data_IF_907969735646
#
_entry.id   IF_907969735646
#
_cell.length_a   1.000
_cell.length_b   1.000
_cell.length_c   1.000
_cell.angle_alpha   90.00
_cell.angle_beta   90.00
_cell.angle_gamma   90.00
#
_symmetry.space_group_name_H-M   'P 1'
#
loop_
_entity.id
_entity.type
_entity.pdbx_description
1 polymer ?
#
# COMPACT_ATOMS: atom_id res chain seq x y z
N UNK A 1 0.15 9.07 -6.30
CA UNK A 1 1.52 9.30 -5.51
C UNK A 1 2.95 8.79 -6.21
N UNK A 2 3.24 7.55 -6.02
CA UNK A 2 4.83 7.29 -6.04
C UNK A 2 4.85 7.38 -7.66
N UNK A 3 4.00 6.83 -9.00
CA UNK A 3 4.40 6.80 -10.22
C UNK A 3 4.83 8.25 -10.72
N UNK A 4 3.76 8.93 -10.23
CA UNK A 4 3.87 10.59 -10.66
C UNK A 4 4.91 11.04 -10.05
N UNK A 5 5.22 11.05 -8.45
CA UNK A 5 6.89 11.59 -8.26
C UNK A 5 7.89 10.87 -8.67
N UNK A 6 7.90 9.68 -9.03
CA UNK A 6 9.26 9.56 -10.03
C UNK A 6 9.28 9.69 -11.45
N UNK A 7 8.08 10.27 -12.16
CA UNK A 7 8.10 10.78 -13.11
C UNK A 7 8.74 12.25 -13.14
N UNK A 8 8.22 12.85 -12.14
CA UNK A 8 8.61 14.20 -11.65
C UNK A 8 9.96 14.16 -11.93
N UNK A 9 10.76 13.49 -10.93
CA UNK A 9 12.04 13.20 -10.85
C UNK A 9 13.13 13.28 -12.11
N UNK A 10 12.50 12.10 -12.77
CA UNK A 10 12.78 11.95 -14.18
C UNK A 10 13.20 13.33 -14.88
N UNK A 11 11.87 13.98 -15.15
CA UNK A 11 11.43 15.12 -15.80
C UNK A 11 12.70 16.20 -15.33
N UNK A 12 13.22 16.29 -13.85
CA UNK A 12 13.90 17.09 -13.39
C UNK A 12 15.42 16.81 -13.54
N UNK A 13 15.51 14.88 -14.06
CA UNK A 13 16.57 15.16 -14.46
C UNK A 13 17.17 15.05 -16.26
N UNK A 14 16.01 15.69 -16.97
CA UNK A 14 15.89 16.13 -18.51
C UNK A 14 15.55 15.40 -18.97
N UNK A 15 14.98 13.94 -18.77
CA UNK A 15 14.59 12.88 -19.46
C UNK A 15 13.09 13.24 -20.17
N UNK A 16 13.64 12.67 -21.78
CA UNK A 16 12.04 13.13 -22.66
C UNK A 16 10.51 12.44 -22.23
N UNK A 17 9.66 13.24 -22.95
CA UNK A 17 8.67 12.70 -22.22
C UNK A 17 8.32 11.50 -23.14
N UNK A 18 9.06 10.52 -23.92
CA UNK A 18 8.70 9.07 -24.74
C UNK A 18 9.42 8.79 -23.63
N UNK A 19 11.05 8.84 -22.92
CA UNK A 19 11.62 7.76 -21.78
C UNK A 19 10.65 8.10 -20.90
N UNK A 20 9.79 9.01 -19.78
CA UNK A 20 9.46 8.91 -18.89
C UNK A 20 8.07 8.31 -19.45
N UNK A 21 7.57 8.00 -20.18
CA UNK A 21 5.84 7.35 -20.76
C UNK A 21 6.48 5.60 -20.80
N UNK A 22 7.69 5.53 -21.01
CA UNK A 22 8.05 3.98 -21.28
C UNK A 22 8.50 3.49 -19.94
N UNK A 23 8.92 4.52 -18.86
CA UNK A 23 9.38 4.20 -17.28
C UNK A 23 8.53 3.88 -16.99
N UNK A 24 6.60 4.75 -16.80
CA UNK A 24 5.88 4.41 -16.13
C UNK A 24 4.81 3.27 -16.45
N UNK A 25 5.32 2.96 -17.85
CA UNK A 25 4.65 1.92 -18.69
C UNK A 25 5.48 0.41 -17.81
N UNK A 26 6.68 0.45 -17.84
CA UNK A 26 7.22 -0.59 -16.73
C UNK A 26 7.32 -0.73 -15.37
N UNK A 27 6.88 0.30 -14.76
CA UNK A 27 7.24 0.53 -13.23
C UNK A 27 5.61 0.53 -13.06
N UNK A 28 4.71 0.15 -13.75
CA UNK A 28 3.19 0.55 -13.26
C UNK A 28 2.10 -1.08 -12.41
N UNK A 29 2.89 -1.70 -12.82
CA UNK A 29 2.85 -3.24 -12.18
C UNK A 29 3.69 -3.55 -11.06
N UNK A 30 5.03 -2.69 -10.86
CA UNK A 30 5.78 -2.72 -9.90
C UNK A 30 5.44 -1.75 -8.83
N UNK A 31 4.45 -0.61 -8.44
CA UNK A 31 3.38 -0.23 -7.34
C UNK A 31 2.61 -1.40 -6.64
N UNK A 32 3.30 -1.51 -5.81
CA UNK A 32 2.53 -2.50 -4.34
C UNK A 32 1.63 -1.83 -3.32
N UNK A 33 0.69 -1.94 -3.81
CA UNK A 33 -0.28 -1.05 -2.73
C UNK A 33 -0.71 -2.19 -1.47
N UNK A 34 0.21 -1.92 -0.01
CA UNK A 34 -0.65 -2.81 1.10
C UNK A 34 -1.04 -1.85 2.00
N UNK A 35 -2.45 -2.44 1.93
CA UNK A 35 -2.75 -1.62 3.52
C UNK A 35 -3.71 -2.76 4.25
N UNK A 36 -4.12 -2.32 5.16
CA UNK A 36 -4.98 -2.39 6.45
C UNK A 36 -6.05 -1.67 7.01
N UNK A 37 -6.98 -2.19 7.44
CA UNK A 37 -8.32 -1.39 7.29
C UNK A 37 -8.85 -1.59 9.14
N UNK A 38 -9.25 -0.44 9.93
CA UNK A 38 -10.19 -1.53 11.27
C UNK A 38 -11.74 -1.41 10.81
N UNK A 39 -12.02 -0.74 9.88
CA UNK A 39 -13.60 -0.67 9.36
C UNK A 39 -13.75 -1.12 7.94
N UNK A 40 -14.58 -2.41 8.24
CA UNK A 40 -14.46 -2.90 6.42
C UNK A 40 -16.15 -2.32 6.02
N UNK A 41 -16.95 -2.18 6.92
CA UNK A 41 -18.32 -1.84 6.46
C UNK A 41 -18.50 -1.02 5.31
N UNK A 42 -17.27 -0.14 5.03
CA UNK A 42 -17.50 1.31 3.45
C UNK A 42 -16.92 -0.10 2.65
N UNK A 43 -15.84 -0.46 2.51
CA UNK A 43 -15.46 -1.34 1.25
C UNK A 43 -16.47 -2.42 0.73
N UNK A 44 -17.76 -3.22 1.92
CA UNK A 44 -18.66 -3.86 1.98
C UNK A 44 -19.87 -3.15 1.14
N UNK A 45 -20.21 -1.94 1.36
CA UNK A 45 -21.23 -0.72 1.34
C UNK A 45 -20.94 -0.58 -0.86
N UNK A 46 -19.40 -0.59 -0.61
CA UNK A 46 -19.03 0.20 -2.26
C UNK A 46 -18.60 -0.75 -3.23
N UNK A 47 -19.48 -2.11 -2.52
CA UNK A 47 -18.97 -3.20 -3.37
C UNK A 47 -17.23 -3.74 -3.80
N UNK A 48 -16.53 -3.14 -3.08
CA UNK A 48 -14.91 -3.29 -3.39
C UNK A 48 -14.26 -4.79 -2.61
N UNK A 49 -14.86 -5.32 -1.96
CA UNK A 49 -14.58 -6.71 -1.40
C UNK A 49 -15.63 -7.68 -2.06
N UNK A 50 -14.85 -8.75 -2.55
CA UNK A 50 -15.68 -9.55 -2.86
C UNK A 50 -16.15 -11.06 -1.88
N UNK A 51 -17.36 -11.71 -2.22
CA UNK A 51 -17.88 -12.04 -0.97
C UNK A 51 -16.65 -13.14 -0.19
N UNK A 52 -15.71 -13.44 -0.62
CA UNK A 52 -14.94 -14.90 0.60
C UNK A 52 -14.33 -13.36 1.66
N UNK A 53 -13.63 -12.52 1.16
CA UNK A 53 -13.27 -11.03 1.88
C UNK A 53 -14.31 -10.69 2.89
N UNK A 54 -15.65 -10.77 2.23
CA UNK A 54 -17.09 -10.13 3.30
C UNK A 54 -17.19 -11.21 4.59
N UNK A 55 -16.65 -12.13 3.98
CA UNK A 55 -16.34 -13.36 5.44
C UNK A 55 -15.46 -12.82 7.06
N UNK A 56 -14.68 -12.04 6.25
CA UNK A 56 -14.12 -11.53 7.54
C UNK A 56 -15.08 -10.87 8.21
N UNK A 57 -15.57 -11.51 9.42
CA UNK A 57 -16.84 -10.82 9.75
C UNK A 57 -16.12 -9.85 10.57
N UNK A 58 -17.19 -8.98 11.13
CA UNK A 58 -17.43 -7.51 12.21
C UNK A 58 -16.64 -8.28 13.49
N UNK A 59 -15.70 -9.12 13.55
CA UNK A 59 -14.82 -9.02 14.94
C UNK A 59 -14.21 -8.40 14.97
N UNK A 60 -14.70 -8.01 16.48
CA UNK A 60 -14.00 -7.06 17.20
C UNK A 60 -12.34 -6.85 16.99
N UNK A 61 -12.15 -5.89 16.59
CA UNK A 61 -9.96 -5.59 16.42
C UNK A 61 -9.42 -6.34 15.59
N UNK A 62 -9.85 -7.10 14.54
CA UNK A 62 -9.40 -7.57 13.60
C UNK A 62 -9.09 -7.00 12.35
N UNK A 63 -8.18 -7.04 11.92
CA UNK A 63 -7.30 -5.93 10.58
C UNK A 63 -7.72 -7.19 9.51
N UNK A 64 -8.35 -7.04 8.79
CA UNK A 64 -7.58 -6.89 7.24
C UNK A 64 -6.34 -6.57 6.69
N UNK A 65 -5.74 -7.46 6.38
CA UNK A 65 -4.59 -6.76 5.33
C UNK A 65 -4.85 -7.13 3.70
N UNK A 66 -4.83 -6.20 2.86
CA UNK A 66 -4.90 -6.49 2.16
C UNK A 66 -4.04 -5.59 1.02
N UNK A 67 -4.21 -6.08 -0.60
CA UNK A 67 -3.43 -5.65 -1.50
C UNK A 67 -4.45 -5.23 -2.69
N UNK A 68 -3.37 -4.47 -3.92
CA UNK A 68 -4.17 -4.76 -5.35
C UNK A 68 -3.43 -5.90 -5.62
N UNK A 69 -4.15 -6.35 -6.64
CA UNK A 69 -4.16 -7.43 -7.59
C UNK A 69 -3.21 -6.80 -8.92
N UNK A 70 -2.71 -7.49 -10.12
CA UNK A 70 -2.28 -7.09 -11.09
C UNK A 70 -3.05 -6.43 -12.36
N UNK A 71 -4.34 -6.76 -11.66
CA UNK A 71 -5.58 -6.06 -12.02
C UNK A 71 -6.03 -4.83 -11.38
N UNK A 72 -5.57 -4.77 -10.32
CA UNK A 72 -6.06 -3.58 -9.45
C UNK A 72 -7.30 -3.59 -8.31
N UNK A 73 -7.52 -5.02 -8.11
CA UNK A 73 -8.86 -5.49 -7.64
C UNK A 73 -7.98 -5.86 -6.01
N UNK A 74 -8.82 -5.21 -5.35
CA UNK A 74 -8.94 -5.33 -3.77
C UNK A 74 -8.56 -6.82 -3.56
N UNK A 75 -7.59 -7.05 -3.17
CA UNK A 75 -7.24 -8.94 -2.35
C UNK A 75 -7.21 -8.59 -1.09
N UNK A 76 -8.44 -9.34 -0.14
CA UNK A 76 -7.80 -8.97 1.07
C UNK A 76 -6.97 -10.90 1.50
N UNK A 77 -5.61 -11.23 1.79
CA UNK A 77 -4.88 -12.23 1.74
C UNK A 77 -4.82 -12.78 3.08
N UNK A 78 -5.02 -11.88 4.29
CA UNK A 78 -4.49 -12.13 5.61
C UNK A 78 -5.22 -11.37 6.28
N UNK A 79 -5.11 -11.75 7.56
CA UNK A 79 -6.04 -11.15 8.85
C UNK A 79 -5.47 -11.08 10.09
N UNK A 80 -5.32 -10.06 10.58
CA UNK A 80 -4.36 -10.33 12.25
C UNK A 80 -5.71 -9.38 13.01
N UNK A 81 -5.23 -9.82 14.30
CA UNK A 81 -5.79 -9.36 15.55
C UNK A 81 -4.62 -8.07 16.20
N UNK A 82 -5.28 -6.93 16.47
CA UNK A 82 -5.11 -5.45 16.91
C UNK A 82 -3.82 -4.93 15.75
N UNK A 83 -4.14 -3.17 15.64
CA UNK A 83 -3.11 -2.76 14.81
C UNK A 83 -1.68 -2.47 14.76
N UNK A 84 -0.99 -3.27 15.87
CA UNK A 84 0.00 -3.25 15.85
C UNK A 84 0.91 -4.78 14.91
N UNK A 85 0.11 -5.53 15.05
CA UNK A 85 0.14 -6.47 14.07
C UNK A 85 -0.07 -6.61 13.21
N UNK A 86 -0.92 -5.59 12.27
CA UNK A 86 -1.12 -5.11 11.15
C UNK A 86 0.09 -4.21 10.75
N UNK A 87 0.50 -3.27 11.17
CA UNK A 87 1.54 -2.49 11.06
C UNK A 87 3.02 -3.73 10.90
N UNK A 88 3.09 -4.63 11.81
CA UNK A 88 4.27 -5.84 11.43
C UNK A 88 3.92 -6.65 10.62
N UNK A 89 2.84 -6.85 10.17
CA UNK A 89 2.39 -7.52 9.18
C UNK A 89 2.84 -6.92 7.48
N UNK A 90 2.35 -5.65 7.58
CA UNK A 90 2.42 -4.82 6.69
C UNK A 90 4.05 -5.00 5.92
N UNK A 91 5.13 -4.54 6.56
CA UNK A 91 6.31 -4.38 7.25
C UNK A 91 6.60 -5.28 6.81
N UNK A 92 6.26 -6.70 7.11
CA UNK A 92 6.77 -7.81 6.53
C UNK A 92 6.67 -8.42 5.19
N UNK A 93 5.52 -7.90 4.64
CA UNK A 93 4.97 -7.89 3.38
C UNK A 93 5.67 -7.52 2.38
N UNK A 94 6.41 -5.65 3.21
CA UNK A 94 7.02 -4.90 2.37
C UNK A 94 8.45 -5.82 1.88
N UNK A 95 9.08 -6.33 2.67
CA UNK A 95 10.71 -6.47 2.88
C UNK A 95 10.10 -8.26 1.77
N UNK A 96 9.52 -8.99 1.59
CA UNK A 96 9.12 -9.52 1.12
C UNK A 96 9.37 -9.08 -0.70
N UNK A 97 8.56 -8.32 -0.73
CA UNK A 97 7.86 -7.96 -2.10
C UNK A 97 8.91 -5.81 -2.44
N UNK A 98 8.96 -5.69 -1.58
CA UNK A 98 10.32 -4.42 -2.34
C UNK A 98 11.39 -4.85 -3.18
N UNK A 99 11.64 -4.27 -3.75
CA UNK A 99 13.27 -3.96 -5.09
C UNK A 99 14.48 -4.06 -4.01
N UNK A 100 14.98 -5.73 -4.51
CA UNK A 100 16.43 -5.79 -3.35
C UNK A 100 15.72 -6.24 -2.34
N UNK A 101 14.49 -6.11 -1.44
CA UNK A 101 14.55 -6.96 -0.12
C UNK A 101 14.50 -5.63 0.88
N UNK A 102 14.96 -5.93 2.11
CA UNK A 102 15.26 -5.20 3.11
C UNK A 102 16.43 -4.25 2.44
N UNK A 103 16.97 -4.36 1.53
CA UNK A 103 18.35 -3.32 0.92
C UNK A 103 17.23 -2.48 -0.16
N UNK A 104 16.07 -1.99 0.42
CA UNK A 104 15.16 -1.00 -0.79
C UNK A 104 15.49 0.29 -0.34
N UNK A 105 15.64 0.55 -1.85
CA UNK A 105 16.48 2.18 -1.91
C UNK A 105 15.88 3.12 -2.25
N UNK A 106 14.44 2.58 -2.58
CA UNK A 106 13.51 3.51 -3.39
C UNK A 106 12.40 4.43 -2.35
N UNK A 107 11.90 5.83 -2.74
CA UNK A 107 10.64 6.19 -1.99
C UNK A 107 9.68 5.30 -1.51
N UNK A 108 9.03 5.72 -0.01
CA UNK A 108 8.07 5.00 -0.01
C UNK A 108 6.97 5.39 0.77
N UNK A 109 5.83 6.13 0.12
CA UNK A 109 4.59 6.73 0.82
C UNK A 109 3.43 5.79 1.45
N UNK A 110 2.99 6.34 2.56
CA UNK A 110 2.18 6.14 3.35
C UNK A 110 0.42 7.02 3.21
N UNK A 111 -0.60 7.08 2.94
CA UNK A 111 -1.59 7.42 2.51
C UNK A 111 -2.80 6.58 3.81
N UNK A 112 -3.93 7.48 4.62
CA UNK A 112 -4.28 6.85 5.47
C UNK A 112 -5.66 8.07 5.40
N UNK A 113 -6.78 7.66 6.20
CA UNK A 113 -8.10 7.89 6.70
C UNK A 113 -8.51 8.12 7.41
N UNK A 114 -8.07 9.08 8.05
CA UNK A 114 -8.94 9.68 9.05
C UNK A 114 -8.28 9.08 10.62
N UNK A 115 -6.94 8.71 10.33
CA UNK A 115 -6.24 7.73 11.40
C UNK A 115 -4.64 7.92 11.49
N UNK A 116 -4.65 9.35 11.30
CA UNK A 116 -2.92 9.90 11.51
C UNK A 116 -2.00 9.15 12.27
N UNK A 117 -2.17 9.47 13.55
CA UNK A 117 -1.58 8.14 14.41
C UNK A 117 -1.17 6.69 14.35
N UNK A 118 -1.86 6.07 13.43
CA UNK A 118 -1.71 4.52 13.02
C UNK A 118 -0.92 4.57 11.68
N UNK A 119 -0.81 6.28 10.77
CA UNK A 119 0.06 6.40 10.04
C UNK A 119 1.40 6.66 10.31
N UNK A 120 1.54 7.33 11.38
CA UNK A 120 2.89 7.76 11.79
C UNK A 120 3.51 6.41 12.30
N UNK A 121 2.53 5.94 13.06
CA UNK A 121 3.15 4.33 13.68
C UNK A 121 3.66 3.54 12.40
N UNK A 122 3.15 3.47 11.55
CA UNK A 122 3.46 2.63 10.43
C UNK A 122 4.58 3.59 10.01
N UNK A 123 5.05 4.27 9.41
CA UNK A 123 6.22 5.00 9.01
C UNK A 123 6.98 4.88 9.99
N UNK A 124 7.05 4.81 11.09
CA UNK A 124 8.26 4.66 12.46
C UNK A 124 8.65 3.28 11.97
N UNK A 125 7.57 2.14 11.86
CA UNK A 125 7.96 0.67 11.70
C UNK A 125 8.83 0.70 10.05
N UNK A 126 8.32 1.33 8.90
CA UNK A 126 9.07 1.00 7.77
C UNK A 126 10.55 1.96 8.07
N UNK A 127 10.27 2.48 8.27
CA UNK A 127 11.65 3.22 8.51
C UNK A 127 12.82 2.87 8.85
N UNK A 128 11.98 2.52 10.21
CA UNK A 128 12.91 1.40 10.98
C UNK A 128 13.46 -0.17 10.66
N UNK A 129 12.47 -0.58 9.78
CA UNK A 129 13.34 -1.84 8.99
C UNK A 129 13.63 -1.26 7.54
N UNK A 130 13.88 -0.28 7.07
CA UNK A 130 14.50 -0.51 5.60
C UNK A 130 15.13 1.33 5.57
N UNK A 131 16.34 1.15 6.35
CA UNK A 131 17.60 2.31 6.90
C UNK A 131 18.29 2.90 5.20
N UNK A 132 17.83 2.22 4.32
CA UNK A 132 18.09 2.60 2.92
C UNK A 132 16.86 3.56 2.18
N UNK A 133 16.17 3.82 2.30
CA UNK A 133 15.19 4.82 1.94
C UNK A 133 15.79 5.92 1.13
N UNK A 134 15.19 5.99 0.06
CA UNK A 134 15.42 7.35 -0.37
C UNK A 134 14.40 8.57 0.23
N UNK A 135 14.81 9.54 0.95
CA UNK A 135 14.47 10.41 2.09
C UNK A 135 13.28 9.60 2.67
N UNK A 136 12.35 10.39 3.73
CA UNK A 136 11.84 9.98 4.95
C UNK A 136 10.24 9.42 4.06
N UNK A 137 9.65 8.48 4.85
CA UNK A 137 8.78 7.99 4.26
C UNK A 137 7.18 9.54 4.77
N UNK A 138 7.13 9.83 3.28
CA UNK A 138 5.85 10.63 3.17
C UNK A 138 4.04 9.86 3.56
N UNK A 139 3.99 11.27 4.63
CA UNK A 139 2.61 10.73 4.98
C UNK A 139 1.18 11.82 3.77
N UNK A 140 0.04 11.06 3.49
CA UNK A 140 -0.61 12.08 2.96
C UNK A 140 -1.97 11.12 3.46
N UNK A 141 -2.92 12.47 3.05
CA UNK A 141 -4.30 12.00 3.15
C UNK A 141 -5.08 10.80 2.20
N UNK A 142 -5.87 10.26 2.38
CA UNK A 142 -6.34 9.37 1.29
C UNK A 142 -7.38 10.76 0.24
N UNK A 143 -7.28 10.12 -0.57
CA UNK A 143 -8.50 11.32 -1.39
C UNK A 143 -9.76 10.99 -1.29
N UNK A 144 -10.60 11.55 -1.19
CA UNK A 144 -11.82 11.78 -0.88
C UNK A 144 -12.87 10.76 -1.61
N UNK A 145 -12.54 10.38 -2.72
CA UNK A 145 -13.29 9.26 -3.42
C UNK A 145 -13.29 8.13 -2.83
N UNK A 146 -11.40 7.79 -2.63
CA UNK A 146 -11.06 6.73 -2.44
C UNK A 146 -11.53 6.32 -1.34
N UNK A 147 -11.57 7.67 -0.06
CA UNK A 147 -11.91 7.47 1.32
C UNK A 147 -13.37 7.18 1.30
N UNK A 148 -14.07 7.13 0.83
CA UNK A 148 -15.54 7.05 0.85
C UNK A 148 -16.04 5.80 0.09
N UNK A 149 -14.81 5.13 -0.10
CA UNK A 149 -14.94 3.53 -0.06
C UNK A 149 -14.13 2.67 0.31
N UNK A 150 -13.11 3.45 1.01
CA UNK A 150 -11.79 2.42 1.87
C UNK A 150 -12.43 2.63 3.60
N UNK A 151 -12.91 4.00 3.72
CA UNK A 151 -13.68 4.43 5.02
C UNK A 151 -12.66 5.11 5.91
N UNK A 152 -13.05 5.43 7.11
CA UNK A 152 -11.88 6.04 8.73
C UNK A 152 -11.17 4.64 8.98
N UNK A 153 -9.30 4.87 9.45
CA UNK A 153 -8.98 3.64 10.00
C UNK A 153 -8.32 2.96 8.93
N UNK A 154 -8.31 3.07 7.45
CA UNK A 154 -7.20 2.93 6.43
C UNK A 154 -6.22 3.52 6.53
N UNK A 155 -5.17 2.59 6.43
CA UNK A 155 -3.65 2.89 5.86
C UNK A 155 -2.77 1.87 5.09
N UNK A 156 -2.83 2.83 4.29
CA UNK A 156 -1.93 2.40 2.89
C UNK A 156 -0.66 2.54 2.98
N UNK A 157 0.07 1.64 2.39
CA UNK A 157 1.99 1.93 1.99
C UNK A 157 2.11 1.41 0.71
N UNK A 158 2.69 2.41 0.24
CA UNK A 158 3.13 2.16 -1.44
C UNK A 158 4.86 2.13 -1.63
N UNK A 159 5.01 1.61 -2.29
CA UNK A 159 6.87 1.17 -3.00
C UNK A 159 7.08 0.61 -4.20
N UNK A 160 7.83 0.68 -4.49
CA UNK A 160 8.31 -0.30 -5.78
C UNK A 160 8.67 -1.52 -5.06
N UNK A 161 8.61 -2.41 -6.28
CA UNK A 161 8.52 -4.26 -6.05
C UNK A 161 8.72 -4.48 -7.29
N UNK A 162 8.63 -6.05 -6.99
CA UNK A 162 8.13 -7.53 -7.53
C UNK A 162 6.90 -6.63 -8.54
N UNK A 163 6.86 -7.80 -9.71
CA UNK A 163 5.21 -7.24 -10.10
C UNK A 163 3.93 -7.71 -9.33
N UNK A 164 3.23 -7.06 -9.48
CA UNK A 164 2.10 -7.56 -8.36
C UNK A 164 1.56 -8.92 -8.82
N UNK A 165 1.28 -9.46 -7.86
CA UNK A 165 0.79 -11.30 -8.53
C UNK A 165 -0.86 -11.08 -8.97
N UNK A 166 -1.44 -12.10 -9.49
CA UNK A 166 -2.38 -12.16 -9.75
C UNK A 166 -3.92 -12.59 -8.36
N UNK A 167 -4.59 -13.00 -8.22
CA UNK A 167 -5.42 -12.75 -7.22
C UNK A 167 -5.00 -15.05 -7.09
N UNK A 168 -5.23 -15.36 -6.00
CA UNK A 168 -4.70 -16.62 -5.38
C UNK A 168 -3.58 -17.08 -5.23
N UNK A 169 -2.38 -15.94 -5.66
CA UNK A 169 -0.74 -16.31 -5.61
C UNK A 169 -0.65 -15.71 -4.29
N UNK A 170 0.48 -17.23 -3.62
CA UNK A 170 1.10 -16.41 -1.99
C UNK A 170 1.50 -15.21 -2.38
N UNK A 171 1.61 -14.89 -0.79
CA UNK A 171 1.87 -13.75 -0.54
C UNK A 171 3.05 -13.34 0.62
#
# INVERSE_FOLDING_TARGET
>A
GLLVDGAADLRDEGRSMDEIADWVLEKRQKVHHQFYSTELKFYRRSGRMSGAAAAIGTVLGICPIMRLDDKGRIIAYDKVRGKKNAVARTVETMKRHAENGENYTGKAFICHSNCLADAEATKAAVEAAFPHLNGEVRICDIGTIVASHSGPGTVAVFFFGDDRAPEGSAV
#
